data_IF_940081992543
#
_entry.id   IF_940081992543
#
_cell.length_a   1.000
_cell.length_b   1.000
_cell.length_c   1.000
_cell.angle_alpha   90.00
_cell.angle_beta   90.00
_cell.angle_gamma   90.00
#
_symmetry.space_group_name_H-M   'P 1'
#
loop_
_entity.id
_entity.type
_entity.pdbx_description
1 polymer ?
#
# COMPACT_ATOMS: atom_id res chain seq x y z
N UNK A 1 -10.79 -6.36 -17.04
CA UNK A 1 -12.50 -5.64 -16.64
C UNK A 1 -13.17 -5.09 -18.03
N UNK A 2 -12.42 -3.89 -18.35
CA UNK A 2 -12.95 -3.27 -20.06
C UNK A 2 -12.89 -3.68 -20.82
N UNK A 3 -11.99 -4.90 -21.08
CA UNK A 3 -12.59 -5.89 -22.14
C UNK A 3 -14.16 -6.44 -22.28
N UNK A 4 -14.42 -7.05 -20.92
CA UNK A 4 -15.67 -7.47 -20.86
C UNK A 4 -16.75 -6.83 -20.61
N UNK A 5 -16.30 -5.68 -20.40
CA UNK A 5 -17.49 -4.67 -20.41
C UNK A 5 -18.31 -4.22 -21.41
N UNK A 6 -18.20 -4.93 -22.54
CA UNK A 6 -18.99 -5.33 -23.65
C UNK A 6 -20.27 -5.98 -23.38
N UNK A 7 -19.75 -7.16 -22.64
CA UNK A 7 -20.22 -8.12 -22.65
C UNK A 7 -21.23 -8.64 -20.92
N UNK A 8 -20.79 -7.39 -20.51
CA UNK A 8 -21.72 -7.58 -19.30
C UNK A 8 -21.33 -6.40 -18.08
N UNK A 9 -22.18 -5.28 -18.16
CA UNK A 9 -22.01 -4.24 -17.35
C UNK A 9 -22.06 -4.59 -16.03
N UNK A 10 -23.05 -5.07 -15.47
CA UNK A 10 -23.33 -5.20 -14.24
C UNK A 10 -22.32 -6.34 -13.47
N UNK A 11 -21.48 -6.96 -14.03
CA UNK A 11 -20.30 -7.76 -13.76
C UNK A 11 -19.03 -6.53 -13.37
N UNK A 12 -19.02 -5.80 -14.32
CA UNK A 12 -17.74 -4.40 -14.38
C UNK A 12 -18.27 -3.95 -13.11
N UNK A 13 -18.95 -3.18 -12.94
CA UNK A 13 -19.52 -2.21 -11.84
C UNK A 13 -19.26 -3.13 -10.31
N UNK A 14 -19.43 -4.38 -10.91
CA UNK A 14 -19.35 -5.14 -9.23
C UNK A 14 -18.22 -4.93 -8.88
N UNK A 15 -17.62 -5.74 -9.91
CA UNK A 15 -16.04 -5.47 -9.67
C UNK A 15 -15.54 -4.02 -9.25
N UNK A 16 -15.91 -3.21 -9.83
CA UNK A 16 -15.35 -2.17 -9.79
C UNK A 16 -15.60 -1.71 -8.13
N UNK A 17 -16.72 -1.99 -8.01
CA UNK A 17 -17.39 -0.92 -6.35
C UNK A 17 -16.77 -2.45 -5.21
N UNK A 18 -16.11 -3.66 -5.27
CA UNK A 18 -15.53 -4.39 -4.69
C UNK A 18 -14.13 -3.62 -4.51
N UNK A 19 -13.06 -3.23 -5.26
CA UNK A 19 -12.04 -3.07 -5.62
C UNK A 19 -11.84 -1.69 -4.99
N UNK A 20 -13.00 -0.50 -5.01
CA UNK A 20 -13.30 0.61 -4.35
C UNK A 20 -13.27 0.40 -3.27
N UNK A 21 -13.81 -0.36 -2.53
CA UNK A 21 -14.02 -0.88 -1.25
C UNK A 21 -12.70 -1.58 -0.40
N UNK A 22 -12.09 -2.06 -1.26
CA UNK A 22 -10.90 -2.83 -0.57
C UNK A 22 -9.89 -2.15 -0.63
N UNK A 23 -9.55 -1.49 -1.89
CA UNK A 23 -8.89 -0.54 -1.23
C UNK A 23 -8.76 0.44 -0.72
N UNK A 24 -9.77 1.04 0.20
CA UNK A 24 -10.52 2.14 0.77
C UNK A 24 -9.74 1.33 2.39
N UNK A 25 -10.28 0.04 2.52
CA UNK A 25 -10.20 -0.68 4.10
C UNK A 25 -9.06 -0.66 4.32
N UNK A 26 -7.78 -1.35 2.56
CA UNK A 26 -6.78 -1.66 2.78
C UNK A 26 -5.42 -0.22 3.20
N UNK A 27 -5.95 0.46 2.28
CA UNK A 27 -5.13 2.01 2.48
C UNK A 27 -5.67 2.50 4.02
N UNK A 28 -6.22 2.63 4.17
CA UNK A 28 -6.46 2.70 5.34
C UNK A 28 -6.23 1.83 6.89
N UNK A 29 -6.49 1.01 6.76
CA UNK A 29 -5.28 0.23 7.53
C UNK A 29 -3.73 0.33 7.49
N UNK A 30 -3.65 0.36 6.79
CA UNK A 30 -1.93 0.55 6.24
C UNK A 30 -1.41 1.89 6.91
N UNK A 31 -2.39 2.83 6.20
CA UNK A 31 -1.96 4.12 7.51
C UNK A 31 -2.22 4.22 8.46
N UNK A 32 -2.65 3.81 9.13
CA UNK A 32 -2.87 3.41 10.79
C UNK A 32 -1.65 2.91 11.12
N UNK A 33 -1.45 1.71 10.95
CA UNK A 33 -0.42 0.46 11.32
C UNK A 33 0.62 1.64 11.11
N UNK A 34 1.39 2.19 9.29
CA UNK A 34 2.35 2.85 9.25
C UNK A 34 2.55 3.95 10.50
N UNK A 35 1.36 4.96 10.61
CA UNK A 35 1.42 5.86 12.16
C UNK A 35 1.74 5.21 13.44
N UNK A 36 1.29 3.88 13.98
CA UNK A 36 1.39 3.16 14.79
C UNK A 36 3.37 2.89 15.07
N UNK A 37 3.45 2.34 14.27
CA UNK A 37 5.11 2.28 13.36
C UNK A 37 6.09 3.37 13.96
N UNK A 38 5.64 4.40 13.20
CA UNK A 38 6.49 5.57 12.97
C UNK A 38 5.59 6.50 14.11
N UNK A 39 5.23 6.16 15.13
CA UNK A 39 4.51 7.27 15.69
C UNK A 39 5.69 8.05 16.67
N UNK A 40 7.23 7.41 17.22
CA UNK A 40 8.42 8.54 17.94
C UNK A 40 8.84 9.12 16.86
N UNK A 41 8.98 9.16 15.67
CA UNK A 41 9.80 9.46 14.15
C UNK A 41 8.69 10.41 13.96
N UNK A 42 7.30 10.53 14.02
CA UNK A 42 6.44 11.34 13.30
C UNK A 42 6.03 12.53 14.53
N UNK A 43 6.24 12.01 15.76
CA UNK A 43 6.47 13.11 16.98
C UNK A 43 7.60 13.98 16.44
N UNK A 44 8.69 13.83 16.21
CA UNK A 44 9.96 14.36 15.66
C UNK A 44 9.92 15.67 14.69
N UNK A 45 9.01 15.16 13.77
CA UNK A 45 8.92 15.81 12.56
C UNK A 45 7.72 17.19 12.54
N UNK A 46 8.45 17.69 12.13
CA UNK A 46 7.09 19.19 11.68
C UNK A 46 6.05 19.33 11.11
N UNK A 47 5.95 18.56 9.77
CA UNK A 47 5.15 17.91 9.43
C UNK A 47 3.79 16.86 9.72
N UNK A 48 4.72 15.94 10.85
CA UNK A 48 4.17 14.91 10.87
C UNK A 48 3.72 14.56 12.34
N UNK A 49 4.20 15.87 13.57
CA UNK A 49 4.14 15.71 14.91
C UNK A 49 2.27 15.82 15.31
N UNK A 50 1.57 16.56 14.35
CA UNK A 50 0.19 16.21 14.83
C UNK A 50 -0.68 14.99 14.63
N UNK A 51 -0.31 14.33 13.68
CA UNK A 51 -1.01 12.97 13.33
C UNK A 51 -1.80 12.82 14.11
N UNK A 52 -2.59 11.89 14.36
CA UNK A 52 -3.57 11.57 15.94
C UNK A 52 -3.20 10.80 16.82
N UNK A 53 -1.99 9.56 16.05
CA UNK A 53 -0.91 8.61 16.98
C UNK A 53 -0.11 9.73 17.86
N UNK A 54 1.08 10.29 16.77
CA UNK A 54 2.03 10.78 16.82
C UNK A 54 1.24 11.42 17.73
N UNK A 55 0.54 12.37 17.97
CA UNK A 55 -0.15 13.56 19.04
C UNK A 55 -0.44 12.88 19.97
N UNK A 56 -0.95 12.02 20.27
CA UNK A 56 -1.37 11.46 21.42
C UNK A 56 -3.11 11.15 21.35
N UNK A 57 -3.21 11.73 20.23
CA UNK A 57 -5.19 12.37 20.49
C UNK A 57 -6.04 10.69 19.88
N UNK A 58 -5.07 9.89 19.72
CA UNK A 58 -5.54 8.10 19.29
C UNK A 58 -4.78 7.36 20.05
N UNK A 59 -4.88 6.43 20.81
CA UNK A 59 -3.82 5.46 21.25
C UNK A 59 -4.05 4.37 20.34
N UNK A 60 -2.65 3.81 20.90
CA UNK A 60 -2.01 2.79 19.71
C UNK A 60 -2.92 1.80 19.75
N UNK A 61 -3.85 1.40 20.65
CA UNK A 61 -4.78 0.14 21.02
C UNK A 61 -5.76 0.52 20.37
N UNK A 62 -6.51 1.93 20.26
CA UNK A 62 -7.33 1.86 19.30
C UNK A 62 -6.93 1.96 17.97
N UNK A 63 -5.63 2.63 17.86
CA UNK A 63 -4.97 2.62 16.38
C UNK A 63 -5.15 1.12 15.82
N UNK A 64 -4.68 -0.29 16.68
CA UNK A 64 -4.74 -1.74 16.54
C UNK A 64 -6.07 -2.19 16.40
N UNK A 65 -7.22 -1.79 17.19
CA UNK A 65 -8.40 -2.22 17.02
C UNK A 65 -9.21 -2.02 15.58
N UNK A 66 -8.97 -0.29 15.47
CA UNK A 66 -9.41 -0.09 14.07
C UNK A 66 -8.78 -0.77 12.68
N UNK A 67 -7.02 -1.28 12.92
CA UNK A 67 -6.57 -1.56 11.44
C UNK A 67 -7.33 -3.19 11.65
N UNK A 68 -7.60 -3.97 12.84
CA UNK A 68 -8.13 -4.89 12.71
C UNK A 68 -9.60 -5.18 12.01
N UNK A 69 -9.93 -4.43 12.25
CA UNK A 69 -11.59 -3.72 11.76
C UNK A 69 -11.78 -3.51 10.89
N UNK A 70 -10.82 -2.71 9.64
CA UNK A 70 -10.58 -2.20 8.73
C UNK A 70 -9.84 -3.45 7.29
N UNK A 71 -8.98 -4.47 8.19
CA UNK A 71 -8.70 -6.08 7.46
C UNK A 71 -10.19 -6.98 7.56
N UNK A 72 -10.68 -6.81 8.26
CA UNK A 72 -12.03 -7.81 8.61
C UNK A 72 -12.71 -7.25 7.55
N UNK A 73 -13.09 -5.79 7.01
CA UNK A 73 -14.27 -5.31 6.24
C UNK A 73 -13.03 -5.68 4.90
N UNK A 74 -11.94 -5.98 4.53
CA UNK A 74 -11.57 -6.01 3.59
C UNK A 74 -11.38 -7.52 3.15
N UNK A 75 -11.65 -8.38 3.88
CA UNK A 75 -11.36 -9.82 4.23
C UNK A 75 -12.40 -10.38 3.72
N UNK A 76 -13.75 -9.37 4.07
CA UNK A 76 -15.43 -9.56 3.47
C UNK A 76 -15.18 -9.34 1.99
N UNK A 77 -15.15 -8.33 1.94
CA UNK A 77 -14.80 -7.81 0.33
C UNK A 77 -14.07 -8.66 -0.42
N UNK A 78 -12.92 -9.29 -0.25
CA UNK A 78 -11.79 -10.43 -0.66
C UNK A 78 -12.77 -11.74 -0.95
N UNK A 79 -13.21 -12.14 -0.06
CA UNK A 79 -14.06 -13.44 -0.60
C UNK A 79 -15.28 -13.47 -1.64
N UNK A 80 -15.70 -12.18 -2.15
CA UNK A 80 -16.11 -12.46 -3.47
C UNK A 80 -15.04 -12.45 -4.65
N UNK A 81 -14.04 -12.71 -4.76
CA UNK A 81 -12.91 -13.05 -5.71
C UNK A 81 -13.19 -14.81 -6.11
N UNK A 82 -12.50 -14.94 -7.11
CA UNK A 82 -11.77 -16.22 -6.87
C UNK A 82 -10.76 -16.44 -6.22
N UNK A 83 -10.84 -18.21 -5.81
CA UNK A 83 -9.45 -18.40 -4.93
C UNK A 83 -8.25 -18.16 -5.18
N UNK A 84 -7.85 -17.66 -6.63
CA UNK A 84 -6.56 -17.82 -6.86
C UNK A 84 -5.99 -16.19 -6.47
N UNK A 85 -7.21 -15.43 -6.63
CA UNK A 85 -7.15 -14.19 -6.17
C UNK A 85 -6.75 -13.63 -4.91
N UNK A 86 -7.52 -14.73 -4.30
CA UNK A 86 -7.42 -14.72 -2.78
C UNK A 86 -6.44 -15.03 -2.21
N UNK A 87 -5.44 -15.66 -2.41
CA UNK A 87 -4.18 -16.86 -2.23
C UNK A 87 -3.30 -15.32 -2.54
N UNK A 88 -3.15 -15.23 -3.79
CA UNK A 88 -2.58 -13.82 -4.35
C UNK A 88 -2.39 -12.52 -3.14
N UNK A 89 -3.66 -12.27 -2.35
CA UNK A 89 -4.08 -10.75 -1.68
C UNK A 89 -3.78 -11.02 -0.38
N UNK A 90 -3.75 -11.79 -0.26
CA UNK A 90 -3.71 -12.94 1.38
C UNK A 90 -1.59 -12.76 0.92
N UNK A 91 -1.27 -13.62 -0.05
CA UNK A 91 -0.17 -13.30 0.18
C UNK A 91 0.64 -11.79 0.19
N UNK A 92 0.27 -10.88 -0.28
CA UNK A 92 0.71 -9.49 -0.66
C UNK A 92 0.89 -8.86 0.85
N UNK A 93 -0.08 -9.47 2.03
CA UNK A 93 -0.34 -8.68 3.09
C UNK A 93 1.21 -8.86 3.49
N UNK A 94 2.27 -9.83 4.13
CA UNK A 94 3.83 -9.54 4.64
C UNK A 94 4.20 -8.22 3.76
N UNK A 95 4.43 -7.91 2.71
CA UNK A 95 4.56 -6.72 1.72
C UNK A 95 4.72 -5.78 2.39
N UNK A 96 2.52 -5.82 2.18
CA UNK A 96 2.11 -4.41 2.81
C UNK A 96 2.28 -3.52 4.22
N UNK A 97 2.70 -4.76 5.19
CA UNK A 97 2.93 -4.69 6.96
C UNK A 97 4.45 -4.24 6.65
N UNK A 98 5.14 -4.92 6.06
CA UNK A 98 6.71 -4.80 6.37
C UNK A 98 7.78 -3.63 5.69
N UNK A 99 6.90 -2.88 4.29
CA UNK A 99 7.30 -1.77 3.45
C UNK A 99 7.38 -0.46 4.60
N UNK A 100 6.88 -0.46 5.75
CA UNK A 100 7.14 1.16 6.33
C UNK A 100 8.50 0.83 6.99
N UNK A 101 8.63 -0.37 7.61
CA UNK A 101 10.34 -0.63 8.05
C UNK A 101 11.36 -0.17 7.07
N UNK A 102 11.21 -0.67 5.64
CA UNK A 102 12.29 -0.69 4.98
C UNK A 102 12.93 1.16 4.97
N UNK A 103 12.26 1.68 5.36
CA UNK A 103 13.71 3.28 5.53
C UNK A 103 14.27 3.15 6.60
N UNK A 104 14.00 2.27 7.66
CA UNK A 104 15.32 2.25 8.49
C UNK A 104 16.25 0.98 8.39
N UNK A 105 16.05 0.27 7.21
CA UNK A 105 17.08 -0.95 7.33
C UNK A 105 17.78 -0.93 5.27
N UNK A 106 17.31 -0.27 4.55
CA UNK A 106 17.47 0.39 3.56
C UNK A 106 17.45 1.04 2.89
N UNK A 107 18.50 1.44 1.87
CA UNK A 107 18.21 2.93 1.01
C UNK A 107 16.92 2.75 -0.14
N UNK A 108 16.07 1.62 -0.44
CA UNK A 108 15.56 1.41 -1.39
C UNK A 108 14.07 1.42 -0.66
N UNK A 109 13.72 1.92 0.12
CA UNK A 109 12.21 1.85 0.43
C UNK A 109 11.19 1.85 -0.34
N UNK A 110 11.50 3.31 -1.47
CA UNK A 110 10.57 3.58 -2.74
C UNK A 110 10.52 2.41 -3.87
N UNK A 111 11.21 1.62 -3.57
CA UNK A 111 11.79 0.42 -4.58
C UNK A 111 10.24 -0.83 -3.33
N UNK A 112 10.83 -0.84 -2.54
CA UNK A 112 9.39 -1.99 -1.59
C UNK A 112 7.86 -1.42 -1.69
N UNK A 113 7.99 0.44 -1.72
CA UNK A 113 6.67 1.07 -2.29
C UNK A 113 6.28 0.28 -3.54
N UNK A 114 6.40 0.76 -4.61
CA UNK A 114 6.61 0.27 -5.55
C UNK A 114 6.21 -1.25 -5.67
N UNK A 115 6.78 -1.91 -5.35
CA UNK A 115 6.66 -3.49 -5.41
C UNK A 115 4.62 -3.40 -4.44
N UNK A 116 4.89 -3.07 -3.19
CA UNK A 116 3.76 -3.32 -2.43
C UNK A 116 2.35 -2.20 -2.78
N UNK A 117 2.45 -1.10 -3.74
CA UNK A 117 1.32 -0.40 -4.18
C UNK A 117 1.08 -0.81 -5.08
N UNK A 118 1.65 -0.98 -6.47
CA UNK A 118 1.42 -2.01 -7.54
C UNK A 118 0.98 -3.18 -7.86
N UNK A 119 0.74 -3.77 -6.52
CA UNK A 119 0.43 -4.97 -7.06
C UNK A 119 -1.14 -5.39 -6.82
N UNK A 120 -1.77 -4.48 -6.84
CA UNK A 120 -3.48 -4.59 -7.04
C UNK A 120 -3.68 -4.66 -8.65
N UNK A 121 -2.35 -4.50 -9.31
CA UNK A 121 -2.52 -4.64 -10.68
C UNK A 121 -2.37 -6.18 -11.34
N UNK A 122 -1.56 -6.69 -10.85
CA UNK A 122 -1.66 -8.26 -11.10
C UNK A 122 -3.17 -8.81 -10.40
N UNK A 123 -3.71 -8.27 -8.98
CA UNK A 123 -5.49 -8.95 -8.50
C UNK A 123 -6.27 -8.24 -9.40
N UNK A 124 -5.97 -7.28 -10.04
CA UNK A 124 -6.94 -6.89 -11.24
C UNK A 124 -7.16 -7.42 -12.20
N UNK A 125 -5.85 -8.26 -13.08
CA UNK A 125 -5.79 -9.01 -13.83
C UNK A 125 -7.05 -10.43 -13.02
N UNK A 126 -5.76 -10.94 -12.53
CA UNK A 126 -6.47 -12.65 -11.60
C UNK A 126 -7.87 -12.59 -11.10
N UNK A 127 -8.53 -11.35 -10.91
CA UNK A 127 -10.18 -11.34 -10.61
C UNK A 127 -10.97 -11.46 -11.62
N UNK A 128 -10.70 -10.94 -12.69
CA UNK A 128 -11.15 -11.80 -14.21
C UNK A 128 -10.55 -12.64 -14.54
N UNK A 129 -9.10 -12.70 -15.02
CA UNK A 129 -8.93 -14.12 -15.81
C UNK A 129 -8.73 -15.65 -14.49
N UNK A 130 -8.89 -15.49 -13.46
CA UNK A 130 -7.86 -16.52 -12.81
C UNK A 130 -6.47 -16.85 -12.91
N UNK A 131 -6.14 -16.25 -13.67
CA UNK A 131 -4.28 -16.73 -13.80
C UNK A 131 -3.47 -15.64 -14.07
N UNK A 132 -2.15 -15.44 -14.10
CA UNK A 132 -1.35 -14.42 -14.44
C UNK A 132 -0.43 -14.80 -15.82
N UNK A 133 -0.32 -13.84 -16.57
CA UNK A 133 -0.21 -13.54 -17.69
C UNK A 133 1.14 -12.95 -17.71
N UNK A 134 1.99 -12.38 -18.85
CA UNK A 134 3.43 -11.83 -18.91
C UNK A 134 2.47 -10.60 -19.14
N UNK A 135 1.59 -10.05 -19.52
CA UNK A 135 1.22 -8.57 -19.99
C UNK A 135 1.07 -7.99 -18.76
N UNK A 136 0.19 -8.42 -17.36
CA UNK A 136 0.19 -7.82 -16.41
C UNK A 136 0.99 -7.96 -15.51
N UNK A 137 2.54 -8.82 -15.81
CA UNK A 137 3.63 -8.89 -15.34
C UNK A 137 4.74 -7.39 -15.89
N UNK A 138 4.50 -7.11 -16.85
CA UNK A 138 5.32 -6.10 -17.76
C UNK A 138 4.79 -4.76 -16.99
N UNK A 139 3.11 -4.89 -17.06
CA UNK A 139 3.28 -3.86 -16.56
C UNK A 139 3.27 -3.17 -15.05
N UNK A 140 3.35 -4.17 -14.41
CA UNK A 140 3.49 -3.91 -12.77
C UNK A 140 5.29 -3.97 -12.66
N UNK A 141 5.84 -4.68 -13.51
CA UNK A 141 7.64 -3.89 -13.62
C UNK A 141 7.68 -2.74 -13.53
N UNK A 142 6.63 -1.68 -14.68
CA UNK A 142 6.62 -0.64 -15.44
C UNK A 142 6.22 0.16 -14.71
N UNK A 143 4.76 -0.07 -13.35
CA UNK A 143 4.37 0.59 -12.54
C UNK A 143 5.55 0.74 -11.29
N UNK A 144 6.20 -0.08 -10.72
CA UNK A 144 7.37 -0.47 -9.52
C UNK A 144 8.35 1.03 -9.84
N UNK A 145 9.03 0.50 -11.28
CA UNK A 145 9.69 1.82 -11.84
C UNK A 145 9.06 3.35 -11.63
N UNK A 146 8.28 3.13 -12.00
CA UNK A 146 6.96 4.42 -12.21
C UNK A 146 7.13 4.76 -10.56
N UNK A 147 6.96 4.61 -9.93
CA UNK A 147 6.67 4.30 -8.37
C UNK A 147 7.85 4.86 -7.57
N UNK A 148 9.12 3.66 -7.72
CA UNK A 148 10.43 4.53 -7.33
C UNK A 148 11.03 5.66 -8.51
N UNK A 149 10.65 5.59 -9.33
CA UNK A 149 10.76 7.44 -9.76
C UNK A 149 10.52 8.43 -9.03
N UNK A 150 9.22 8.39 -9.20
CA UNK A 150 8.02 9.85 -8.08
C UNK A 150 8.34 9.56 -7.25
N UNK A 151 8.45 8.77 -6.38
CA UNK A 151 8.33 9.11 -5.09
C UNK A 151 9.68 9.21 -4.69
N UNK A 152 10.40 9.13 -5.54
CA UNK A 152 12.33 9.32 -5.25
C UNK A 152 12.22 10.85 -4.97
N UNK A 153 11.42 11.37 -5.79
CA UNK A 153 11.58 12.90 -6.93
C UNK A 153 10.77 13.49 -5.27
N UNK A 154 9.44 12.91 -5.15
CA UNK A 154 8.59 13.28 -3.67
C UNK A 154 9.24 13.47 -2.46
N UNK A 155 10.14 12.87 -2.23
CA UNK A 155 10.85 12.50 -1.11
C UNK A 155 12.74 13.63 -0.96
N UNK A 156 12.52 14.34 -1.90
CA UNK A 156 13.82 15.49 -1.87
C UNK A 156 13.30 16.28 -0.92
N UNK A 157 11.77 16.50 -0.90
CA UNK A 157 11.45 17.89 0.06
C UNK A 157 11.38 17.16 1.97
N UNK A 158 11.95 16.30 2.44
CA UNK A 158 11.68 15.81 3.41
C UNK A 158 13.34 15.56 3.77
N UNK A 159 14.10 15.11 3.02
CA UNK A 159 15.78 15.26 2.89
C UNK A 159 16.41 15.41 4.24
N UNK A 160 15.74 16.33 4.66
CA UNK A 160 16.60 16.90 5.67
C UNK A 160 16.35 16.20 7.39
N UNK A 161 14.94 16.41 7.43
CA UNK A 161 14.54 15.91 8.55
C UNK A 161 14.65 14.00 9.14
N UNK A 162 15.02 13.24 7.48
CA UNK A 162 14.71 12.06 7.29
C UNK A 162 16.58 12.11 7.71
N UNK A 163 17.07 12.87 7.43
CA UNK A 163 19.00 12.21 7.84
C UNK A 163 18.86 12.84 9.62
N UNK A 164 18.05 13.99 10.04
CA UNK A 164 18.58 13.99 11.55
C UNK A 164 18.15 13.22 12.33
N UNK A 165 16.76 12.31 12.07
CA UNK A 165 16.55 11.06 12.73
C UNK A 165 16.75 9.67 11.80
N UNK A 166 18.06 9.76 11.19
CA UNK A 166 18.73 8.68 10.08
C UNK A 166 18.27 7.74 9.57
N UNK A 167 17.18 7.96 9.13
CA UNK A 167 16.18 7.28 8.13
C UNK A 167 16.95 6.94 6.70
N UNK A 168 16.95 6.04 5.85
CA UNK A 168 17.54 6.10 4.61
C UNK A 168 16.03 6.08 3.85
N UNK A 169 16.55 6.34 2.71
CA UNK A 169 15.91 6.67 1.08
C UNK A 169 16.43 6.78 0.00
N UNK A 170 15.98 6.22 -1.38
CA UNK A 170 16.62 6.75 -2.93
C UNK A 170 16.81 7.92 -2.46
N UNK A 171 16.34 9.48 -2.27
CA UNK A 171 16.27 10.28 -2.26
C UNK A 171 17.67 11.18 -1.51
N UNK A 172 18.18 10.62 -0.29
CA UNK A 172 19.35 10.53 0.78
C UNK A 172 20.38 10.01 -0.52
N UNK A 173 20.05 8.71 -1.41
CA UNK A 173 21.24 8.26 -1.74
C UNK A 173 21.17 8.67 -3.11
N UNK A 174 20.62 9.61 -3.30
CA UNK A 174 20.91 9.99 -5.03
C UNK A 174 20.80 11.82 -5.25
N UNK A 175 20.98 12.70 -3.63
CA UNK A 175 21.21 13.66 -3.67
C UNK A 175 22.82 14.17 -4.20
#
# INVERSE_FOLDING_TARGET
>A
LAYDFKNNLNYYFFYLILFFLGSIFMRSAGCIVNDILDKEFDAKVFRTKNRPIASGKVSIKLGILYSILLCFLALLVLLNFNSFTIILALGSMPLAFTYPLMKRLTYWPQLFLGITFNYGLILGWTAVYGNVEIVPILFYIGAIFWTLGYDTIYGYQDIKDDEIIGLKSTSIKFK
#
